data_IF_958805114553
#
_entry.id   IF_958805114553
#
_cell.length_a   1.000
_cell.length_b   1.000
_cell.length_c   1.000
_cell.angle_alpha   90.00
_cell.angle_beta   90.00
_cell.angle_gamma   90.00
#
_symmetry.space_group_name_H-M   'P 1'
#
loop_
_entity.id
_entity.type
_entity.pdbx_description
1 polymer ?
#
# COMPACT_ATOMS: atom_id res chain seq x y z
N UNK A 1 -42.83 42.87 -27.68
CA UNK A 1 -43.58 42.92 -26.88
C UNK A 1 -43.21 41.25 -26.58
N UNK A 2 -42.42 40.51 -25.45
CA UNK A 2 -41.89 40.37 -24.49
C UNK A 2 -40.93 40.17 -24.08
N UNK A 3 -39.78 40.73 -24.39
CA UNK A 3 -38.55 40.84 -23.63
C UNK A 3 -38.93 41.06 -22.17
N UNK A 4 -38.86 40.94 -21.01
CA UNK A 4 -38.80 41.39 -19.56
C UNK A 4 -38.76 40.22 -18.36
N UNK A 5 -37.24 39.81 -17.23
CA UNK A 5 -38.34 39.39 -16.67
C UNK A 5 -38.11 38.09 -16.34
N UNK A 6 -36.90 37.16 -15.84
CA UNK A 6 -36.77 36.39 -14.35
C UNK A 6 -35.18 35.95 -14.64
N UNK A 7 -34.41 36.99 -14.22
CA UNK A 7 -34.17 36.72 -12.50
C UNK A 7 -34.16 35.92 -12.03
N UNK A 8 -33.38 34.62 -12.51
CA UNK A 8 -32.90 33.35 -11.16
C UNK A 8 -31.33 32.87 -11.81
N UNK A 9 -30.63 33.28 -10.96
CA UNK A 9 -30.45 33.15 -9.30
C UNK A 9 -30.59 31.64 -9.34
N UNK A 10 -29.78 30.54 -10.01
CA UNK A 10 -29.18 29.35 -9.48
C UNK A 10 -27.93 29.36 -9.36
N UNK A 11 -26.88 30.27 -8.92
CA UNK A 11 -26.07 29.84 -7.68
C UNK A 11 -26.64 28.71 -6.91
N UNK A 12 -26.00 27.43 -7.20
CA UNK A 12 -25.55 26.93 -6.01
C UNK A 12 -25.68 25.23 -6.52
N UNK A 13 -24.53 25.24 -7.27
CA UNK A 13 -23.90 23.28 -7.12
C UNK A 13 -22.87 23.43 -5.97
N UNK A 14 -23.81 22.73 -4.87
CA UNK A 14 -23.59 22.72 -3.73
C UNK A 14 -22.32 21.02 -4.23
N UNK A 15 -21.20 21.62 -3.37
CA UNK A 15 -19.84 20.63 -3.61
C UNK A 15 -20.55 19.43 -3.33
N UNK A 16 -20.46 17.80 -3.86
CA UNK A 16 -20.82 17.02 -3.02
C UNK A 16 -19.43 16.25 -3.00
N UNK A 17 -19.39 15.88 -1.64
CA UNK A 17 -18.29 14.28 -1.54
C UNK A 17 -17.09 14.68 -1.50
N UNK A 18 -17.15 14.70 0.16
CA UNK A 18 -16.09 13.30 0.51
C UNK A 18 -16.15 13.46 2.15
N UNK A 19 -17.15 12.21 2.63
CA UNK A 19 -17.19 11.79 3.53
C UNK A 19 -16.41 10.86 3.75
N UNK A 20 -14.83 10.70 4.09
CA UNK A 20 -14.21 9.99 4.69
C UNK A 20 -14.68 9.20 5.96
N UNK A 21 -16.01 7.99 5.50
CA UNK A 21 -16.02 6.45 6.42
C UNK A 21 -14.98 6.25 5.39
N UNK A 22 -14.17 5.73 6.12
CA UNK A 22 -13.00 4.87 6.22
C UNK A 22 -13.53 3.60 7.02
N UNK A 23 -14.11 2.63 6.52
CA UNK A 23 -14.84 1.90 7.06
C UNK A 23 -13.53 0.96 7.20
N UNK A 24 -12.99 0.70 9.01
CA UNK A 24 -12.47 -0.30 9.29
C UNK A 24 -13.25 -1.08 9.05
N UNK A 25 -12.98 -2.07 8.52
CA UNK A 25 -12.83 -3.92 8.68
C UNK A 25 -14.02 -4.08 8.40
N UNK A 26 -14.56 -4.82 7.61
CA UNK A 26 -15.65 -6.17 7.37
C UNK A 26 -14.56 -7.39 6.52
N UNK A 27 -13.96 -8.01 7.62
CA UNK A 27 -13.63 -9.17 7.55
C UNK A 27 -14.99 -10.59 6.67
N UNK A 28 -15.30 -10.30 5.87
CA UNK A 28 -15.66 -12.23 5.33
C UNK A 28 -15.59 -11.85 3.72
N UNK A 29 -14.37 -11.79 3.49
CA UNK A 29 -14.00 -12.24 1.81
C UNK A 29 -12.67 -12.57 1.63
N UNK A 30 -12.42 -13.57 0.76
CA UNK A 30 -11.16 -13.84 0.60
C UNK A 30 -10.29 -12.91 0.73
N UNK A 31 -8.62 -12.81 1.31
CA UNK A 31 -8.04 -11.86 1.22
C UNK A 31 -7.47 -11.67 0.09
N UNK A 32 -7.60 -10.37 -0.30
CA UNK A 32 -7.59 -9.42 -1.04
C UNK A 32 -5.46 -9.71 -1.52
N UNK A 33 -4.98 -9.63 -0.67
CA UNK A 33 -3.56 -9.18 -0.35
C UNK A 33 -2.60 -10.84 -0.44
N UNK A 34 -3.45 -11.94 -0.35
CA UNK A 34 -2.57 -12.94 -0.26
C UNK A 34 -0.95 -13.35 -1.35
N UNK A 35 -1.70 -12.75 -2.95
CA UNK A 35 -0.31 -12.86 -3.59
C UNK A 35 0.51 -12.02 -3.35
N UNK A 36 0.05 -10.61 -2.70
CA UNK A 36 0.84 -9.83 -2.62
C UNK A 36 1.96 -10.11 -1.58
N UNK A 37 1.75 -10.69 -0.08
CA UNK A 37 2.29 -10.77 0.73
C UNK A 37 3.18 -12.25 0.66
N UNK A 38 2.63 -13.18 -0.74
CA UNK A 38 3.57 -14.63 -1.23
C UNK A 38 4.90 -13.79 -1.64
N UNK A 39 4.83 -13.23 -2.55
CA UNK A 39 5.53 -12.28 -3.68
C UNK A 39 6.57 -11.70 -2.40
N UNK A 40 6.30 -10.69 -1.71
CA UNK A 40 7.47 -10.11 -0.73
C UNK A 40 7.97 -11.11 0.30
N UNK A 41 7.45 -12.37 0.77
CA UNK A 41 8.25 -13.53 1.41
C UNK A 41 8.72 -14.64 0.47
N UNK A 42 8.29 -14.48 -0.90
CA UNK A 42 9.41 -14.80 -2.01
C UNK A 42 10.58 -14.26 -1.85
N UNK A 43 10.64 -13.04 -1.99
CA UNK A 43 11.71 -12.03 -1.93
C UNK A 43 12.90 -12.25 -0.47
N UNK A 44 12.17 -12.31 0.37
CA UNK A 44 12.98 -12.16 1.94
C UNK A 44 13.54 -13.85 1.44
N UNK A 45 12.99 -15.03 1.24
CA UNK A 45 13.19 -16.21 0.62
C UNK A 45 14.18 -16.42 -0.24
N UNK A 46 14.20 -15.44 -1.27
CA UNK A 46 15.56 -14.97 -2.64
C UNK A 46 16.87 -14.38 -2.04
N UNK A 47 16.74 -13.56 -0.54
CA UNK A 47 17.43 -12.80 0.19
C UNK A 47 18.21 -13.92 1.17
N UNK A 48 17.82 -14.34 1.89
CA UNK A 48 17.75 -15.06 2.96
C UNK A 48 17.68 -13.87 4.27
N UNK A 49 16.72 -13.52 4.15
CA UNK A 49 16.29 -13.02 5.21
C UNK A 49 14.98 -13.16 5.98
N UNK A 50 14.51 -14.93 5.90
CA UNK A 50 13.52 -15.05 6.44
C UNK A 50 13.48 -15.22 7.87
N UNK A 51 15.24 -15.48 8.47
CA UNK A 51 15.53 -15.49 9.86
C UNK A 51 15.18 -14.92 10.55
N UNK A 52 14.89 -13.42 9.90
CA UNK A 52 14.43 -12.41 11.09
C UNK A 52 12.92 -12.17 11.34
N UNK A 53 12.00 -13.09 10.36
CA UNK A 53 10.55 -12.96 10.25
C UNK A 53 10.05 -14.06 11.08
N UNK A 54 8.93 -13.97 11.38
CA UNK A 54 8.03 -15.03 11.96
C UNK A 54 7.28 -15.69 10.86
N UNK A 55 8.06 -16.75 10.31
CA UNK A 55 7.35 -17.94 9.38
C UNK A 55 5.57 -17.59 9.03
N UNK A 56 5.22 -17.31 9.76
CA UNK A 56 3.91 -16.90 9.33
C UNK A 56 3.25 -15.76 8.50
N UNK A 57 4.09 -15.77 6.90
CA UNK A 57 3.64 -15.04 6.30
C UNK A 57 2.28 -14.28 5.58
N UNK A 58 1.39 -14.99 6.00
CA UNK A 58 0.29 -14.74 5.88
C UNK A 58 -0.76 -14.00 6.25
N UNK A 59 0.09 -13.47 7.72
CA UNK A 59 -0.38 -12.37 8.59
C UNK A 59 0.54 -10.90 8.73
N UNK A 60 1.13 -11.05 7.39
CA UNK A 60 1.99 -9.88 7.06
C UNK A 60 1.02 -8.33 6.95
N UNK A 61 1.56 -7.40 7.56
CA UNK A 61 0.36 -6.35 7.41
C UNK A 61 0.92 -6.01 5.72
N UNK A 62 -0.39 -5.04 5.14
CA UNK A 62 -0.26 -4.65 3.38
C UNK A 62 -1.03 -3.39 3.71
N UNK A 63 0.07 -2.20 3.68
CA UNK A 63 -0.27 -0.72 3.74
C UNK A 63 0.00 0.18 1.85
N UNK A 64 -0.97 0.63 1.67
CA UNK A 64 -0.63 1.37 0.49
C UNK A 64 -0.18 2.49 0.54
N UNK A 65 1.05 3.13 0.15
CA UNK A 65 1.93 3.98 0.63
C UNK A 65 2.49 4.75 -0.64
N UNK A 66 3.16 5.94 -0.95
CA UNK A 66 3.69 6.66 -2.22
C UNK A 66 5.17 5.85 -1.81
N UNK A 67 5.83 5.70 -2.66
CA UNK A 67 7.22 5.05 -2.93
C UNK A 67 8.26 6.49 -2.71
N UNK A 68 9.33 6.50 -1.75
CA UNK A 68 10.53 7.61 -1.92
C UNK A 68 12.01 6.85 -1.77
N UNK A 69 12.52 8.39 -2.11
CA UNK A 69 14.12 7.98 -2.15
C UNK A 69 14.22 6.99 -1.18
N UNK A 70 13.72 6.85 0.52
CA UNK A 70 14.10 6.27 1.43
C UNK A 70 14.16 4.81 1.14
N UNK A 71 13.31 4.16 0.18
CA UNK A 71 13.73 2.98 -0.09
C UNK A 71 14.72 2.70 -0.92
N UNK A 72 15.40 1.07 -0.84
CA UNK A 72 16.06 0.70 -1.94
C UNK A 72 15.43 0.21 -3.48
N UNK A 73 15.33 0.92 -4.06
CA UNK A 73 14.59 0.95 -5.48
C UNK A 73 15.58 -0.73 -6.29
N UNK A 74 14.62 -1.20 -7.12
CA UNK A 74 15.19 -1.94 -7.75
C UNK A 74 14.70 -1.67 -9.02
N UNK A 75 13.39 -0.56 -9.21
CA UNK A 75 12.89 -0.14 -10.04
C UNK A 75 13.07 1.49 -10.12
N UNK A 76 14.15 1.94 -10.46
CA UNK A 76 14.27 3.65 -10.02
C UNK A 76 12.73 4.31 -10.44
N UNK A 77 12.15 3.88 -11.46
CA UNK A 77 11.05 4.64 -12.32
C UNK A 77 9.57 4.64 -11.20
N UNK A 78 9.42 3.70 -9.99
CA UNK A 78 8.78 3.73 -8.91
C UNK A 78 8.73 4.79 -8.38
N UNK A 79 9.92 5.80 -8.07
CA UNK A 79 9.70 6.94 -7.15
C UNK A 79 8.58 7.83 -7.20
N UNK A 80 7.53 7.98 -6.41
CA UNK A 80 6.86 8.86 -6.56
C UNK A 80 5.35 8.13 -6.96
N UNK A 81 5.16 7.00 -6.97
CA UNK A 81 3.90 6.33 -7.28
C UNK A 81 3.62 5.62 -6.09
N UNK A 82 2.18 5.20 -6.50
CA UNK A 82 1.28 4.32 -4.88
C UNK A 82 2.07 2.96 -5.40
N UNK A 83 2.16 2.27 -4.49
CA UNK A 83 2.72 0.65 -4.58
C UNK A 83 2.03 -0.14 -3.28
N UNK A 84 2.29 -1.24 -2.88
CA UNK A 84 2.30 -1.89 -1.52
C UNK A 84 3.49 -1.98 -0.92
N UNK A 85 3.36 -1.86 0.38
CA UNK A 85 4.39 -2.32 1.10
C UNK A 85 3.90 -3.44 2.50
N UNK A 86 4.67 -4.29 2.49
CA UNK A 86 4.34 -5.33 3.26
C UNK A 86 5.22 -5.60 4.16
N UNK A 87 4.56 -6.15 5.24
CA UNK A 87 5.91 -5.61 6.45
C UNK A 87 5.28 -7.16 7.35
N UNK A 88 6.85 -7.75 7.58
CA UNK A 88 6.57 -8.94 8.53
C UNK A 88 6.66 -8.74 10.05
N UNK A 89 6.05 -9.60 10.64
CA UNK A 89 6.61 -9.53 12.32
C UNK A 89 7.96 -10.19 12.44
N UNK A 90 8.93 -9.21 13.85
CA UNK A 90 9.96 -9.24 13.88
C UNK A 90 10.29 -10.57 15.04
N UNK A 91 10.94 -11.24 14.58
CA UNK A 91 11.17 -12.62 15.37
C UNK A 91 12.27 -12.34 17.13
N UNK A 92 12.36 -10.68 16.70
CA UNK A 92 13.18 -10.46 17.50
C UNK A 92 14.73 -10.75 18.12
N UNK A 93 15.43 -11.94 17.20
CA UNK A 93 16.68 -12.73 17.61
C UNK A 93 17.66 -11.55 17.35
N UNK A 94 17.38 -10.76 16.45
CA UNK A 94 18.68 -9.86 15.56
C UNK A 94 18.60 -8.37 15.74
N UNK A 95 19.20 -7.71 15.60
CA UNK A 95 19.80 -6.02 15.83
C UNK A 95 18.86 -5.73 15.44
N UNK A 96 18.61 -6.43 13.53
CA UNK A 96 17.84 -5.57 12.46
C UNK A 96 16.49 -6.24 12.85
N UNK A 97 15.40 -5.79 12.25
CA UNK A 97 14.26 -6.48 12.05
C UNK A 97 14.01 -7.27 10.51
N UNK A 98 12.65 -7.69 10.71
CA UNK A 98 12.89 -8.06 9.11
C UNK A 98 12.49 -6.78 8.13
N UNK A 99 12.94 -6.42 6.77
CA UNK A 99 12.51 -5.57 6.09
C UNK A 99 11.39 -5.47 4.95
N UNK A 100 11.35 -4.38 5.14
CA UNK A 100 9.52 -3.29 4.57
C UNK A 100 9.89 -3.89 2.80
N UNK A 101 9.17 -4.52 2.53
CA UNK A 101 9.32 -4.97 0.91
C UNK A 101 8.45 -4.06 0.16
N UNK A 102 8.15 -3.63 -0.93
CA UNK A 102 7.61 -2.68 -1.94
C UNK A 102 7.17 -3.82 -2.91
N UNK A 103 5.80 -3.85 -3.56
CA UNK A 103 5.60 -4.64 -4.55
C UNK A 103 4.38 -3.58 -5.43
N UNK A 104 4.80 -3.46 -6.68
CA UNK A 104 4.13 -2.94 -7.39
C UNK A 104 2.32 -4.32 -7.47
N UNK A 105 1.38 -3.08 -7.76
CA UNK A 105 0.23 -3.53 -7.36
C UNK A 105 -0.72 -3.88 -9.00
N UNK A 106 -0.07 -3.41 -9.98
CA UNK A 106 -0.64 -4.35 -11.48
C UNK A 106 -0.14 -5.45 -11.82
N UNK A 107 1.61 -5.69 -11.24
CA UNK A 107 2.31 -6.37 -12.14
C UNK A 107 2.92 -7.77 -10.81
N UNK A 108 2.36 -7.23 -9.20
CA UNK A 108 3.12 -8.16 -8.22
C UNK A 108 4.23 -8.53 -8.25
N UNK A 109 5.01 -7.81 -8.39
CA UNK A 109 6.45 -7.89 -9.17
C UNK A 109 7.27 -6.91 -7.47
N UNK A 110 7.99 -6.94 -7.11
CA UNK A 110 8.78 -6.38 -5.86
C UNK A 110 9.64 -5.00 -6.62
N UNK A 111 9.51 -4.28 -6.36
CA UNK A 111 10.07 -2.84 -6.72
C UNK A 111 11.42 -2.05 -6.09
N UNK A 112 11.17 -2.50 -4.55
CA UNK A 112 12.38 -1.94 -3.46
C UNK A 112 11.78 -2.76 -2.28
N UNK A 113 12.64 -2.34 -1.43
CA UNK A 113 12.92 -2.48 0.00
C UNK A 113 13.15 -1.44 0.64
N UNK A 114 13.34 -1.45 2.57
CA UNK A 114 13.75 -0.71 3.00
C UNK A 114 14.25 -2.12 4.31
N UNK A 115 15.71 -1.47 5.06
CA UNK A 115 15.92 -2.48 5.93
C UNK A 115 15.44 -1.60 7.47
N UNK A 116 14.59 -2.71 7.74
CA UNK A 116 14.51 -2.03 9.50
C UNK A 116 15.52 -1.93 10.32
N UNK A 117 15.89 -0.87 10.89
CA UNK A 117 16.23 0.19 11.68
C UNK A 117 16.73 -0.63 13.02
#
# INVERSE_FOLDING_TARGET
MKLLFFAIVLSIFFIVGCTTNQEVGNANGTDSYENIRETAWNFLVEKDWTERAIEDWKTAEVEKIIARNNYAFLDENYDGKEVFAVSFEDKGKFVMGPPVILVDSDTNEVIGYILAE
#
